data_IF_247802732677
#
_entry.id   IF_247802732677
#
_cell.length_a   1.000
_cell.length_b   1.000
_cell.length_c   1.000
_cell.angle_alpha   90.00
_cell.angle_beta   90.00
_cell.angle_gamma   90.00
#
_symmetry.space_group_name_H-M   'P 1'
#
loop_
_entity.id
_entity.type
_entity.pdbx_description
1 polymer ?
#
# COMPACT_ATOMS: atom_id res chain seq x y z
N UNK A 1 9.16 -1.97 -7.89
CA UNK A 1 7.68 -2.68 -8.60
C UNK A 1 7.94 -4.41 -8.91
N UNK A 2 7.76 -5.15 -8.74
CA UNK A 2 7.99 -6.56 -9.15
C UNK A 2 7.20 -6.37 -10.59
N UNK A 3 8.90 -7.36 -11.61
CA UNK A 3 8.35 -7.43 -12.86
C UNK A 3 7.37 -8.39 -13.30
N UNK A 4 7.87 -9.68 -12.47
CA UNK A 4 6.74 -10.57 -12.39
C UNK A 4 5.57 -10.67 -10.96
N UNK A 5 4.09 -10.75 -11.05
CA UNK A 5 3.95 -10.22 -10.22
C UNK A 5 3.02 -11.62 -9.52
N UNK A 6 3.16 -11.78 -8.44
CA UNK A 6 2.64 -13.07 -7.67
C UNK A 6 1.08 -13.79 -7.86
N UNK A 7 0.98 -14.96 -7.85
CA UNK A 7 -0.02 -15.97 -8.40
C UNK A 7 -1.09 -15.28 -7.52
N UNK A 8 -1.09 -15.14 -6.64
CA UNK A 8 -2.42 -14.19 -5.80
C UNK A 8 -3.34 -13.32 -6.75
N UNK A 9 -1.88 -12.32 -6.94
CA UNK A 9 -2.96 -11.10 -7.54
C UNK A 9 -3.27 -11.43 -9.11
N UNK A 10 -2.11 -12.00 -10.05
CA UNK A 10 -2.60 -12.64 -11.40
C UNK A 10 -4.00 -13.40 -11.92
N UNK A 11 -4.32 -14.26 -10.34
CA UNK A 11 -5.24 -14.69 -10.61
C UNK A 11 -6.49 -14.00 -10.05
N UNK A 12 -6.27 -12.55 -9.67
CA UNK A 12 -7.46 -11.60 -9.69
C UNK A 12 -7.39 -10.18 -10.77
N UNK A 13 -6.91 -10.70 -11.64
CA UNK A 13 -6.81 -10.18 -12.94
C UNK A 13 -7.61 -10.23 -13.54
N UNK A 14 -8.43 -8.72 -13.92
CA UNK A 14 -9.53 -8.44 -14.60
C UNK A 14 -9.59 -8.93 -16.26
N UNK A 15 -9.96 -9.78 -17.05
CA UNK A 15 -9.57 -10.18 -18.20
C UNK A 15 -9.73 -9.68 -19.45
N UNK A 16 -11.23 -9.04 -19.11
CA UNK A 16 -12.79 -8.40 -19.79
C UNK A 16 -13.28 -7.46 -19.60
N UNK A 17 -13.72 -6.41 -20.57
CA UNK A 17 -14.26 -5.22 -20.22
C UNK A 17 -13.20 -3.99 -20.18
N UNK A 18 -13.44 -3.21 -19.67
CA UNK A 18 -12.85 -1.88 -19.71
C UNK A 18 -11.86 -2.12 -18.71
N UNK A 19 -10.92 -1.71 -19.17
CA UNK A 19 -9.22 -1.83 -18.12
C UNK A 19 -9.18 -3.31 -17.98
N UNK A 20 -9.44 -4.35 -18.83
CA UNK A 20 -8.72 -5.36 -18.56
C UNK A 20 -7.55 -5.38 -18.96
N UNK A 21 -6.81 -6.31 -19.18
CA UNK A 21 -5.58 -6.75 -19.15
C UNK A 21 -4.65 -8.33 -19.76
N UNK A 22 -4.03 -8.17 -20.56
CA UNK A 22 -3.96 -9.70 -20.53
C UNK A 22 -3.09 -10.39 -20.13
N UNK A 23 -3.14 -12.20 -19.30
CA UNK A 23 -2.60 -12.54 -18.39
C UNK A 23 -0.80 -12.51 -18.77
N UNK A 24 -0.18 -12.21 -17.63
CA UNK A 24 1.30 -11.95 -17.44
C UNK A 24 1.75 -10.60 -18.41
N UNK A 25 0.96 -9.70 -18.19
CA UNK A 25 1.16 -8.36 -18.76
C UNK A 25 2.16 -7.37 -17.57
N UNK A 26 2.57 -8.38 -16.45
CA UNK A 26 3.41 -7.96 -15.18
C UNK A 26 2.31 -7.35 -14.07
N UNK A 27 2.90 -6.01 -13.87
CA UNK A 27 2.24 -5.22 -12.47
C UNK A 27 1.36 -4.55 -13.14
N UNK A 28 1.20 -4.16 -14.61
CA UNK A 28 0.30 -3.25 -14.67
C UNK A 28 -1.30 -3.58 -15.05
N UNK A 29 -1.92 -3.21 -14.53
CA UNK A 29 -3.80 -3.97 -14.94
C UNK A 29 -4.88 -3.30 -13.43
N UNK A 30 -6.05 -4.00 -13.85
CA UNK A 30 -6.57 -4.15 -13.02
C UNK A 30 -7.38 -5.31 -12.17
N UNK A 31 -7.41 -5.16 -11.20
CA UNK A 31 -7.77 -6.31 -10.16
C UNK A 31 -8.26 -6.58 -9.43
N UNK A 32 -9.53 -7.43 -8.84
CA UNK A 32 -10.42 -7.47 -7.86
C UNK A 32 -9.15 -8.92 -7.01
N UNK A 33 -9.35 -8.52 -5.70
CA UNK A 33 -8.74 -9.60 -4.65
C UNK A 33 -9.22 -9.47 -3.35
N UNK A 34 -9.68 -10.65 -3.00
CA UNK A 34 -9.93 -10.85 -1.43
C UNK A 34 -9.03 -10.40 -0.35
N UNK A 35 -9.33 -8.88 0.31
CA UNK A 35 -8.91 -8.41 1.37
C UNK A 35 -8.33 -9.61 2.46
N UNK A 36 -7.76 -9.08 3.45
CA UNK A 36 -7.39 -9.76 4.53
C UNK A 36 -8.28 -9.78 5.69
N UNK A 37 -9.43 -8.38 5.63
CA UNK A 37 -10.34 -8.36 6.23
C UNK A 37 -11.72 -8.36 5.68
N UNK A 38 -11.82 -9.64 5.27
CA UNK A 38 -12.95 -9.38 4.48
C UNK A 38 -13.67 -8.92 3.32
N UNK A 39 -13.27 -8.12 2.98
CA UNK A 39 -13.32 -7.30 2.07
C UNK A 39 -13.04 -7.11 0.56
N UNK A 40 -13.44 -7.36 -0.73
CA UNK A 40 -12.58 -7.29 -1.73
C UNK A 40 -12.37 -6.34 -2.44
N UNK A 41 -11.16 -5.99 -3.16
CA UNK A 41 -10.47 -4.70 -2.75
C UNK A 41 -9.92 -4.69 -4.54
N UNK A 42 -10.46 -3.54 -5.06
CA UNK A 42 -10.57 -2.80 -6.66
C UNK A 42 -9.28 -2.66 -6.40
N UNK A 43 -8.07 -3.15 -6.98
CA UNK A 43 -6.71 -2.44 -7.55
C UNK A 43 -6.16 -2.33 -8.74
N UNK A 44 -5.74 -0.90 -8.76
CA UNK A 44 -4.88 -0.82 -9.87
C UNK A 44 -3.59 -0.95 -10.05
N UNK A 45 -3.23 -1.32 -10.73
CA UNK A 45 -1.39 -0.79 -10.92
C UNK A 45 -0.87 -0.60 -12.05
N UNK A 46 0.03 0.42 -11.87
CA UNK A 46 0.21 1.37 -13.22
C UNK A 46 1.95 1.79 -13.00
N UNK A 47 2.56 1.54 -14.13
CA UNK A 47 4.15 2.10 -14.20
C UNK A 47 4.03 3.48 -15.50
N UNK A 48 4.44 4.06 -14.32
CA UNK A 48 4.99 5.52 -15.68
C UNK A 48 6.37 5.92 -15.34
N UNK A 49 6.52 6.67 -16.55
CA UNK A 49 8.29 7.29 -16.23
C UNK A 49 8.27 8.02 -14.57
N UNK A 50 9.61 7.56 -13.91
CA UNK A 50 9.80 8.02 -12.90
C UNK A 50 8.71 7.68 -12.21
N UNK A 51 7.87 6.51 -12.06
CA UNK A 51 6.89 6.68 -10.90
C UNK A 51 6.29 5.35 -10.98
N UNK A 52 6.23 3.89 -9.85
CA UNK A 52 5.41 3.20 -9.58
C UNK A 52 3.98 3.34 -8.71
N UNK A 53 3.12 3.31 -9.45
CA UNK A 53 1.75 3.18 -8.46
C UNK A 53 0.73 2.59 -8.40
N UNK A 54 0.01 2.06 -7.24
CA UNK A 54 -0.89 1.49 -6.78
C UNK A 54 -1.99 2.27 -6.18
N UNK A 55 -3.37 2.34 -7.37
CA UNK A 55 -4.75 2.67 -6.39
C UNK A 55 -5.22 1.21 -6.02
N UNK A 56 -5.97 1.41 -4.62
CA UNK A 56 -6.86 0.50 -4.08
C UNK A 56 -7.82 1.40 -3.35
N UNK A 57 -8.60 0.60 -3.86
CA UNK A 57 -10.28 1.22 -3.64
C UNK A 57 -11.36 0.00 -3.06
N UNK A 58 -12.69 0.25 -2.07
CA UNK A 58 -13.41 -0.71 -1.70
C UNK A 58 -14.48 0.21 -1.76
N UNK A 59 -15.91 -0.54 -2.36
CA UNK A 59 -17.03 -0.05 -2.64
C UNK A 59 -17.46 1.03 -1.04
N UNK A 60 -17.34 0.61 -0.26
CA UNK A 60 -17.94 1.09 1.31
C UNK A 60 -17.62 1.70 1.95
N UNK A 61 -15.75 1.69 2.26
CA UNK A 61 -14.79 2.73 2.82
C UNK A 61 -13.76 2.60 2.23
N UNK A 62 -12.80 4.05 2.90
CA UNK A 62 -11.52 3.43 2.92
C UNK A 62 -10.97 2.12 3.13
N UNK A 63 -9.87 1.28 2.59
CA UNK A 63 -9.20 0.65 2.71
C UNK A 63 -8.38 0.71 4.02
N UNK A 64 -8.18 -0.04 4.82
CA UNK A 64 -7.70 0.08 6.17
C UNK A 64 -6.24 -0.15 5.91
N UNK A 65 -5.21 -0.05 6.96
CA UNK A 65 -3.71 -0.58 7.26
C UNK A 65 -3.15 -1.33 6.66
N UNK A 66 -4.27 -2.94 7.06
CA UNK A 66 -3.71 -4.04 6.94
C UNK A 66 -4.00 -4.65 5.19
N UNK A 67 -5.39 -3.77 5.23
CA UNK A 67 -5.65 -3.98 3.63
C UNK A 67 -4.56 -2.96 2.71
N UNK A 68 -3.78 -2.44 3.08
CA UNK A 68 -2.97 -1.21 2.30
C UNK A 68 -1.67 -2.11 2.18
N UNK A 69 -1.15 -2.57 3.88
CA UNK A 69 0.07 -3.51 3.66
C UNK A 69 -0.08 -4.66 2.60
N UNK A 70 -1.13 -5.17 3.24
CA UNK A 70 -1.20 -6.93 2.00
C UNK A 70 -1.09 -6.35 0.68
N UNK A 71 -1.61 -4.74 -0.31
CA UNK A 71 -1.56 -4.53 -1.18
C UNK A 71 -0.27 -4.52 -1.57
N UNK A 72 0.80 -3.82 -0.82
CA UNK A 72 2.36 -3.37 -1.09
C UNK A 72 2.94 -4.95 -1.48
N UNK A 73 2.38 -5.72 -0.46
CA UNK A 73 3.89 -7.05 -0.63
C UNK A 73 2.79 -7.73 -1.64
N UNK A 74 2.14 -7.51 -2.42
CA UNK A 74 1.79 -7.65 -3.71
C UNK A 74 2.39 -7.22 -4.84
N UNK A 75 3.21 -6.35 -4.78
CA UNK A 75 3.60 -5.30 -5.71
C UNK A 75 4.98 -5.25 -5.68
N UNK A 76 5.53 -5.39 -4.78
CA UNK A 76 6.44 -4.41 -3.93
C UNK A 76 7.62 -5.53 -3.01
N UNK A 77 8.80 -5.43 -3.21
CA UNK A 77 9.35 -6.32 -1.74
C UNK A 77 9.20 -6.00 -0.63
N UNK A 78 9.98 -6.64 0.32
CA UNK A 78 9.74 -6.45 1.70
C UNK A 78 10.39 -5.43 1.96
N UNK A 79 11.55 -5.17 1.69
CA UNK A 79 12.05 -4.13 2.08
C UNK A 79 12.28 -2.96 1.09
N UNK A 80 11.23 -2.80 0.05
CA UNK A 80 11.06 -1.15 -1.24
C UNK A 80 10.03 -0.87 -0.12
N UNK A 81 10.33 0.66 0.59
CA UNK A 81 9.98 1.84 0.88
C UNK A 81 8.73 2.11 -0.30
N UNK A 82 7.41 2.43 -0.17
CA UNK A 82 6.42 3.30 -0.70
C UNK A 82 5.64 4.26 0.17
N UNK A 83 5.31 5.01 -0.02
CA UNK A 83 4.60 6.27 0.59
C UNK A 83 3.23 6.19 -0.09
N UNK A 84 2.65 6.69 0.83
CA UNK A 84 1.01 7.60 0.68
C UNK A 84 1.11 9.13 1.43
N UNK A 85 0.57 9.75 0.35
CA UNK A 85 0.89 11.54 0.21
C UNK A 85 -0.64 11.83 0.83
N UNK A 86 -1.25 12.65 1.54
CA UNK A 86 -1.69 13.85 1.45
C UNK A 86 -1.24 15.03 0.44
N UNK A 87 -1.57 14.81 -0.70
CA UNK A 87 -0.99 16.29 -1.61
C UNK A 87 -2.12 17.69 -0.94
N UNK A 88 -0.97 19.01 -1.14
CA UNK A 88 -1.65 19.86 -1.35
C UNK A 88 -3.43 20.48 -1.74
N UNK A 89 -4.14 20.69 -1.13
CA UNK A 89 -5.63 20.71 -1.55
C UNK A 89 -6.10 21.21 -2.77
N UNK A 90 -5.41 22.22 -3.18
CA UNK A 90 -5.02 22.87 -4.57
C UNK A 90 -4.65 22.00 -5.33
N UNK A 91 -3.92 20.90 -5.38
CA UNK A 91 -3.61 19.59 -6.35
C UNK A 91 -4.22 18.31 -6.02
N UNK A 92 -5.11 18.08 -4.90
CA UNK A 92 -5.64 17.38 -4.49
C UNK A 92 -6.79 16.78 -5.93
N UNK A 93 -6.63 15.69 -6.28
CA UNK A 93 -7.24 15.18 -7.11
C UNK A 93 -8.12 13.86 -6.81
N UNK A 94 -9.59 13.89 -6.18
CA UNK A 94 -10.44 12.62 -5.66
C UNK A 94 -11.36 12.25 -6.88
N UNK A 95 -11.25 11.28 -7.77
CA UNK A 95 -12.06 10.39 -8.58
C UNK A 95 -12.69 9.52 -8.08
N UNK A 96 -12.51 9.01 -6.95
CA UNK A 96 -12.70 7.88 -5.72
C UNK A 96 -13.09 7.77 -4.30
N UNK A 97 -14.11 8.34 -3.70
CA UNK A 97 -14.07 8.72 -2.56
C UNK A 97 -13.83 7.76 -1.81
N UNK A 98 -13.51 6.38 -1.89
CA UNK A 98 -13.07 5.84 -0.93
C UNK A 98 -11.82 4.79 -1.69
N UNK A 99 -10.86 5.46 -2.03
CA UNK A 99 -9.71 4.99 -2.94
C UNK A 99 -8.33 5.88 -2.27
N UNK A 100 -7.34 4.60 -1.87
CA UNK A 100 -5.93 4.99 -1.46
C UNK A 100 -4.97 4.66 -2.50
N UNK A 101 -3.68 5.33 -2.28
CA UNK A 101 -2.61 5.27 -3.45
C UNK A 101 -1.58 5.00 -2.58
N UNK A 102 -0.80 3.63 -3.15
CA UNK A 102 1.27 3.90 -3.26
C UNK A 102 1.67 4.33 -4.36
N UNK A 103 2.93 4.90 -3.83
CA UNK A 103 3.64 5.01 -4.68
C UNK A 103 5.02 5.21 -4.23
N UNK A 104 6.15 5.04 -5.68
CA UNK A 104 7.44 4.85 -5.70
C UNK A 104 8.09 5.30 -7.17
N UNK A 105 9.17 6.66 -6.49
CA UNK A 105 9.83 6.98 -7.41
C UNK A 105 10.76 5.64 -7.54
N UNK A 106 11.44 5.99 -9.14
CA UNK A 106 12.22 5.07 -9.65
C UNK A 106 13.20 5.68 -9.56
N UNK A 107 13.71 6.95 -9.97
CA UNK A 107 15.17 7.30 -9.78
C UNK A 107 15.43 7.88 -8.09
N UNK A 108 14.87 8.12 -7.09
CA UNK A 108 15.54 8.48 -5.74
C UNK A 108 14.80 7.26 -4.86
N UNK A 109 15.40 7.47 -3.71
CA UNK A 109 15.36 6.58 -2.67
C UNK A 109 13.79 7.87 -1.62
N UNK A 110 12.59 7.05 -1.52
CA UNK A 110 11.73 7.84 -0.59
C UNK A 110 12.53 8.32 1.20
N UNK A 111 12.84 9.80 1.06
CA UNK A 111 13.57 10.04 2.21
C UNK A 111 12.57 9.55 3.56
N UNK A 112 13.43 8.87 4.58
CA UNK A 112 13.14 7.86 5.33
C UNK A 112 13.45 8.93 7.13
N UNK A 113 12.80 9.34 7.65
CA UNK A 113 13.38 10.07 8.94
C UNK A 113 14.06 8.89 9.80
N UNK A 114 15.19 9.55 10.29
CA UNK A 114 15.83 8.47 11.46
C UNK A 114 14.79 7.50 12.28
N UNK A 115 15.10 6.25 12.50
CA UNK A 115 13.94 5.45 13.32
C UNK A 115 13.93 5.95 14.84
N UNK A 116 14.43 6.31 15.27
CA UNK A 116 14.52 7.21 16.37
C UNK A 116 13.19 8.07 16.87
N UNK A 117 13.05 8.58 15.93
CA UNK A 117 12.16 9.90 15.76
C UNK A 117 10.55 9.30 15.43
N UNK A 118 10.80 7.77 15.43
CA UNK A 118 9.17 6.68 15.16
C UNK A 118 9.22 5.85 17.16
N UNK A 119 10.58 5.89 17.28
CA UNK A 119 10.54 5.04 18.96
C UNK A 119 11.56 4.33 19.02
N UNK A 120 11.87 3.38 20.54
CA UNK A 120 12.98 2.90 20.41
C UNK A 120 13.03 1.67 19.51
N UNK A 121 14.31 1.73 18.71
CA UNK A 121 14.43 0.68 18.10
C UNK A 121 14.61 -0.83 18.82
N UNK A 122 14.34 -1.58 18.16
CA UNK A 122 13.87 -2.97 18.78
C UNK A 122 13.04 -3.66 20.03
N UNK A 123 12.25 -2.14 20.48
CA UNK A 123 11.14 -2.70 21.29
C UNK A 123 9.82 -2.97 20.77
N UNK A 124 9.08 -4.37 21.19
CA UNK A 124 8.15 -4.39 20.68
C UNK A 124 6.96 -3.69 20.79
N UNK A 125 5.71 -3.86 20.69
CA UNK A 125 4.59 -3.32 21.35
C UNK A 125 4.26 -3.78 23.00
N UNK A 126 4.49 -4.91 23.03
CA UNK A 126 4.21 -5.57 24.15
C UNK A 126 5.65 -4.91 25.61
N UNK A 127 6.40 -4.85 25.05
CA UNK A 127 7.44 -3.94 25.91
C UNK A 127 7.21 -3.22 25.95
N UNK A 128 6.73 -1.98 25.17
CA UNK A 128 6.58 -0.99 24.69
C UNK A 128 5.38 -0.73 25.71
N UNK A 129 4.35 -1.57 25.73
CA UNK A 129 2.80 -1.21 26.91
C UNK A 129 3.45 -1.41 28.38
N UNK A 130 4.24 -2.65 28.40
CA UNK A 130 4.78 -2.38 29.85
C UNK A 130 5.71 -1.24 30.42
N UNK A 131 6.52 -0.76 29.35
CA UNK A 131 7.48 0.10 30.03
C UNK A 131 6.71 1.50 30.11
N UNK A 132 5.44 1.65 29.43
CA UNK A 132 4.18 2.88 29.39
C UNK A 132 3.63 2.81 30.53
N UNK A 133 3.24 1.87 30.74
CA UNK A 133 2.53 1.26 32.44
C UNK A 133 3.39 1.22 33.65
N UNK A 134 4.42 1.27 33.37
CA UNK A 134 5.64 1.17 34.67
C UNK A 134 5.68 2.87 35.02
N UNK A 135 6.15 3.61 34.02
CA UNK A 135 6.30 5.32 34.25
C UNK A 135 5.29 5.49 34.24
N UNK A 136 3.61 5.17 33.97
CA UNK A 136 2.62 6.33 34.58
C UNK A 136 2.30 5.75 35.92
N UNK A 137 2.50 4.32 36.83
CA UNK A 137 2.44 3.52 37.88
C UNK A 137 3.99 4.72 38.96
N UNK A 138 4.55 5.60 37.95
CA UNK A 138 5.55 6.36 39.16
C UNK A 138 5.42 7.59 39.69
N UNK A 139 4.05 8.39 38.26
CA UNK A 139 3.87 9.58 38.53
C UNK A 139 2.61 10.24 39.35
#
# INVERSE_FOLDING_TARGET
>A
MRAQIIEKLEAGRVRYGQFASVPGSGPCGLFLVQGPCGCELKISGLVRPSWEHVAVSTPRRCPNWEEMSFVKDLFWDEEECVMQLHPPHSQYVNNSRYCLHLWKPTHRDIPMPPPSFVGIVGLGPSEAAMLFARMSATA
#
